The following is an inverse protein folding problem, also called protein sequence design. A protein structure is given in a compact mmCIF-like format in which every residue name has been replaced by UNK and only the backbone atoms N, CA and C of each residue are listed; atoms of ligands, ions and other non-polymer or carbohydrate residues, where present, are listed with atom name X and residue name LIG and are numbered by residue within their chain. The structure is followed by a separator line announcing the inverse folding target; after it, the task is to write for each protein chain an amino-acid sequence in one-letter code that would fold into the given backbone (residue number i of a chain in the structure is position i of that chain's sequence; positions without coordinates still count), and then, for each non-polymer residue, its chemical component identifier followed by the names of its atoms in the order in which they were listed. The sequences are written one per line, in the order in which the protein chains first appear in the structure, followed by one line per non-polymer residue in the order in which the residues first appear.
data_IF_798178408336
#
_entry.id   IF_798178408336
#
_cell.length_a   1.000
_cell.length_b   1.000
_cell.length_c   1.000
_cell.angle_alpha   90.00
_cell.angle_beta   90.00
_cell.angle_gamma   90.00
#
_symmetry.space_group_name_H-M   'P 1'
#
loop_
_entity.id
_entity.type
_entity.pdbx_description
1 polymer ?
#
# COMPACT_ATOMS: atom_id res chain seq x y z
N UNK A 1 14.47 -25.30 -9.82
CA UNK A 1 15.54 -24.57 -9.53
C UNK A 1 15.23 -22.93 -10.21
N UNK A 2 14.82 -21.82 -9.29
CA UNK A 2 14.29 -20.27 -8.96
C UNK A 2 15.25 -19.64 -10.32
N UNK A 3 14.10 -19.32 -11.35
CA UNK A 3 14.65 -18.86 -12.55
C UNK A 3 14.54 -17.26 -12.16
N UNK A 4 15.33 -16.43 -13.07
CA UNK A 4 15.46 -15.29 -12.96
C UNK A 4 14.00 -14.55 -13.78
N UNK A 5 13.62 -13.72 -13.30
CA UNK A 5 12.41 -12.68 -13.66
C UNK A 5 12.76 -12.21 -15.02
N UNK A 6 11.93 -11.72 -15.53
CA UNK A 6 12.11 -11.12 -16.46
C UNK A 6 12.24 -9.21 -15.86
N UNK A 7 13.01 -8.09 -16.17
CA UNK A 7 13.32 -7.25 -15.65
C UNK A 7 12.00 -6.28 -15.22
N UNK A 8 10.91 -5.98 -15.77
CA UNK A 8 9.84 -5.43 -15.69
C UNK A 8 8.78 -6.10 -14.50
N UNK A 9 8.93 -7.37 -14.46
CA UNK A 9 8.12 -8.31 -13.33
C UNK A 9 9.45 -8.21 -12.19
N UNK A 10 10.43 -8.10 -12.43
CA UNK A 10 11.40 -7.98 -10.75
C UNK A 10 11.07 -6.43 -10.29
N UNK A 11 10.52 -5.49 -11.29
CA UNK A 11 10.28 -4.08 -11.03
C UNK A 11 9.20 -4.22 -10.04
N UNK A 12 8.11 -4.60 -10.36
CA UNK A 12 6.34 -4.78 -9.89
C UNK A 12 6.36 -5.53 -8.54
N UNK A 13 7.33 -6.66 -8.44
CA UNK A 13 7.77 -7.31 -7.47
C UNK A 13 8.56 -6.34 -5.98
N UNK A 14 9.57 -5.00 -6.68
CA UNK A 14 10.38 -4.56 -5.80
C UNK A 14 9.63 -3.42 -5.15
N UNK A 15 8.57 -2.95 -6.21
CA UNK A 15 7.32 -2.19 -6.09
C UNK A 15 6.72 -2.26 -4.54
N UNK A 16 6.31 -3.91 -4.92
CA UNK A 16 5.30 -4.40 -3.53
C UNK A 16 6.23 -4.36 -2.37
N UNK A 17 6.89 -4.39 -2.48
CA UNK A 17 8.17 -4.91 -1.16
C UNK A 17 8.51 -3.26 -0.62
N UNK A 18 8.66 -2.10 -1.58
CA UNK A 18 9.30 -0.99 -1.35
C UNK A 18 8.68 -0.16 -0.03
N UNK A 19 7.52 -0.11 0.80
CA UNK A 19 7.19 0.27 1.90
C UNK A 19 7.69 -0.34 3.10
N UNK A 20 8.38 -1.68 3.02
CA UNK A 20 9.22 -1.92 3.95
C UNK A 20 10.80 -1.51 3.78
N UNK A 21 11.46 -0.43 2.49
CA UNK A 21 12.17 -0.05 2.56
C UNK A 21 12.61 1.33 3.09
N UNK A 22 12.93 1.20 4.52
CA UNK A 22 13.30 2.37 5.52
C UNK A 22 13.76 3.55 5.03
N UNK A 23 15.00 3.33 4.12
CA UNK A 23 15.81 4.24 3.45
C UNK A 23 15.15 5.08 2.64
N UNK A 24 14.21 4.69 1.98
CA UNK A 24 13.38 5.52 1.46
C UNK A 24 12.72 6.73 1.89
N UNK A 25 12.69 6.63 3.34
CA UNK A 25 11.43 7.31 4.05
C UNK A 25 12.14 8.06 5.02
N UNK A 26 13.43 8.10 5.04
CA UNK A 26 14.28 8.91 5.98
C UNK A 26 14.39 9.83 6.64
N UNK A 27 13.65 11.26 5.37
CA UNK A 27 13.41 12.23 5.25
C UNK A 27 12.15 12.29 6.29
N UNK A 28 10.83 11.45 5.95
CA UNK A 28 9.81 11.64 6.50
C UNK A 28 10.23 12.07 8.26
N UNK A 29 11.37 11.56 9.37
CA UNK A 29 11.87 11.81 10.21
C UNK A 29 12.18 13.50 11.02
N UNK A 30 12.27 14.10 9.64
CA UNK A 30 12.44 15.34 9.85
C UNK A 30 11.60 16.00 11.10
N UNK A 31 11.98 16.78 11.90
CA UNK A 31 11.39 17.16 13.11
C UNK A 31 10.97 15.93 14.54
N UNK A 32 11.55 14.90 14.06
CA UNK A 32 11.22 13.94 15.29
C UNK A 32 12.69 13.44 15.83
N UNK A 33 12.92 13.61 17.21
CA UNK A 33 13.69 13.24 17.39
C UNK A 33 14.06 11.45 17.61
N UNK A 34 15.52 11.09 17.30
CA UNK A 34 15.63 9.46 16.97
C UNK A 34 16.92 9.39 18.01
N UNK A 35 16.20 8.11 18.76
CA UNK A 35 17.91 8.02 19.42
C UNK A 35 18.11 6.27 18.78
N UNK A 36 19.27 5.99 18.26
CA UNK A 36 19.17 4.30 18.13
C UNK A 36 20.31 3.52 19.31
N UNK A 37 19.96 2.59 19.47
CA UNK A 37 21.25 2.07 20.27
C UNK A 37 21.04 0.57 20.05
N UNK A 38 22.37 -0.02 19.47
CA UNK A 38 22.80 -1.72 18.93
C UNK A 38 23.52 -2.65 19.48
N UNK A 39 23.08 -3.29 19.56
CA UNK A 39 24.65 -4.26 20.48
C UNK A 39 25.71 -4.45 19.56
N UNK A 40 26.66 -4.57 19.85
CA UNK A 40 27.95 -4.33 18.72
C UNK A 40 28.26 -5.76 18.43
N UNK A 41 27.80 -7.03 19.11
CA UNK A 41 27.91 -8.25 18.58
C UNK A 41 26.70 -9.16 18.87
N UNK A 42 25.91 -8.66 17.90
CA UNK A 42 24.27 -8.58 17.42
C UNK A 42 24.95 -9.30 16.08
N UNK A 43 23.90 -10.83 16.15
CA UNK A 43 24.83 -11.93 14.79
C UNK A 43 23.39 -12.16 14.34
N UNK A 44 21.94 -11.67 14.68
CA UNK A 44 20.69 -11.92 14.23
C UNK A 44 20.53 -10.62 13.60
N UNK A 45 20.49 -9.54 13.66
CA UNK A 45 20.69 -8.37 12.82
C UNK A 45 21.71 -7.25 13.35
N UNK A 46 22.86 -7.70 12.38
CA UNK A 46 24.28 -6.84 12.55
C UNK A 46 24.21 -5.13 12.58
N UNK A 47 24.95 -5.02 13.35
CA UNK A 47 25.08 -3.70 14.09
C UNK A 47 25.20 -2.63 12.46
N UNK A 48 25.28 -2.85 11.37
CA UNK A 48 25.77 -2.20 10.07
C UNK A 48 23.72 -1.87 9.69
N UNK A 49 23.42 -2.48 10.05
CA UNK A 49 21.95 -1.46 9.88
C UNK A 49 21.40 -0.37 10.39
N UNK A 50 21.74 -0.55 11.84
CA UNK A 50 21.78 0.94 12.73
C UNK A 50 23.04 1.51 12.70
N UNK A 51 23.65 1.21 12.05
CA UNK A 51 25.03 2.14 11.86
C UNK A 51 24.47 2.80 10.06
N UNK A 52 24.24 2.36 9.18
CA UNK A 52 23.37 2.68 7.85
C UNK A 52 21.98 3.43 8.01
N UNK A 53 21.43 3.49 8.93
CA UNK A 53 20.14 4.37 9.32
C UNK A 53 20.56 5.79 10.07
N UNK A 54 21.59 5.31 10.84
CA UNK A 54 22.21 6.49 11.80
C UNK A 54 22.74 7.77 10.28
N UNK A 55 23.81 7.24 9.67
CA UNK A 55 24.29 7.87 8.36
C UNK A 55 23.27 8.47 7.39
N UNK A 56 22.17 7.74 7.06
CA UNK A 56 21.07 8.21 5.70
C UNK A 56 20.23 9.49 6.98
N UNK A 57 20.25 9.28 7.66
CA UNK A 57 19.46 10.64 8.62
C UNK A 57 20.40 11.62 9.25
N UNK A 58 22.00 11.34 9.32
CA UNK A 58 22.97 12.27 8.83
C UNK A 58 22.58 13.21 7.52
N UNK A 59 22.76 12.02 6.88
CA UNK A 59 22.68 12.74 4.92
C UNK A 59 20.94 13.26 4.62
N UNK A 60 20.20 13.18 5.21
CA UNK A 60 18.96 13.92 5.33
C UNK A 60 18.77 14.86 6.11
N UNK A 61 19.63 15.30 6.65
CA UNK A 61 20.09 17.13 7.62
C UNK A 61 19.19 16.66 8.90
N UNK A 62 19.06 15.80 9.64
CA UNK A 62 18.44 15.32 10.51
C UNK A 62 18.72 13.89 11.31
N UNK A 63 20.29 14.27 11.89
CA UNK A 63 21.63 12.56 12.45
C UNK A 63 20.28 12.53 13.99
N UNK A 64 20.81 11.37 13.49
CA UNK A 64 20.29 10.48 15.24
C UNK A 64 21.08 10.33 15.98
N UNK A 65 20.82 10.33 17.49
CA UNK A 65 22.01 9.93 18.20
C UNK A 65 22.25 8.58 18.24
N UNK A 66 22.98 8.06 17.91
CA UNK A 66 23.18 6.36 18.21
C UNK A 66 24.70 5.89 18.72
N UNK A 67 23.98 4.44 19.61
CA UNK A 67 24.68 4.33 20.77
C UNK A 67 25.27 2.87 20.33
N UNK A 68 26.04 2.47 19.50
CA UNK A 68 26.57 0.74 19.72
C UNK A 68 27.04 0.82 21.16
N UNK A 69 26.59 -0.95 21.70
CA UNK A 69 27.12 -1.38 23.00
C UNK A 69 28.38 -2.39 22.77
N UNK A 70 29.58 -2.03 23.18
CA UNK A 70 30.22 -3.42 23.40
C UNK A 70 30.13 -4.79 23.57
N UNK A 71 29.93 -5.63 22.93
CA UNK A 71 29.74 -7.27 23.56
C UNK A 71 28.31 -7.34 23.74
N UNK A 72 27.38 -6.95 23.42
CA UNK A 72 26.17 -6.81 23.77
C UNK A 72 25.62 -7.59 21.93
N UNK A 73 24.95 -8.93 22.12
CA UNK A 73 24.06 -9.42 21.14
C UNK A 73 22.72 -8.58 20.96
N UNK A 74 22.22 -9.97 20.19
CA UNK A 74 20.53 -8.87 19.80
C UNK A 74 19.86 -8.95 21.06
N UNK A 75 19.71 -9.91 22.12
CA UNK A 75 18.91 -9.67 23.00
C UNK A 75 19.66 -9.94 24.28
N UNK A 76 19.66 -9.06 25.56
CA UNK A 76 20.05 -9.16 26.98
C UNK A 76 18.97 -8.58 27.86
N UNK A 77 19.39 -9.18 29.35
CA UNK A 77 18.68 -8.21 30.06
C UNK A 77 18.80 -7.08 30.50
N UNK A 78 18.16 -6.27 30.42
CA UNK A 78 17.52 -4.79 30.85
C UNK A 78 17.83 -3.44 29.02
N UNK A 79 18.05 -4.45 27.92
CA UNK A 79 18.23 -3.95 26.66
C UNK A 79 17.80 -2.56 26.78
N UNK A 80 16.25 -2.77 27.15
CA UNK A 80 15.36 -1.37 27.03
C UNK A 80 15.70 -0.18 27.89
N UNK A 81 16.29 -0.06 28.98
CA UNK A 81 16.38 -0.06 30.14
C UNK A 81 17.78 1.01 30.58
N UNK A 82 18.77 0.85 29.03
CA UNK A 82 20.09 1.41 29.32
C UNK A 82 19.63 2.76 29.90
N UNK A 83 21.33 3.36 30.67
CA UNK A 83 21.16 4.73 31.21
C UNK A 83 20.50 5.97 29.63
N UNK A 84 20.85 5.55 28.94
CA UNK A 84 21.02 6.11 27.62
C UNK A 84 19.74 6.08 27.02
N UNK A 85 18.95 4.98 27.18
CA UNK A 85 17.28 5.18 27.07
C UNK A 85 16.60 5.69 27.55
N UNK A 86 16.75 5.45 29.16
CA UNK A 86 16.13 6.26 30.22
C UNK A 86 16.09 7.69 29.94
N UNK A 87 17.39 8.39 29.95
CA UNK A 87 17.81 9.57 29.92
C UNK A 87 16.61 10.27 28.54
N UNK A 88 17.13 9.22 27.58
CA UNK A 88 16.35 9.93 25.67
C UNK A 88 14.51 10.44 26.87
N UNK A 89 14.62 9.02 27.44
CA UNK A 89 13.10 8.52 27.49
C UNK A 89 12.53 9.67 28.66
N UNK A 90 12.99 10.14 29.44
CA UNK A 90 13.11 11.56 30.65
C UNK A 90 13.16 12.68 30.00
N UNK A 91 13.70 12.81 28.87
CA UNK A 91 13.85 14.20 28.18
C UNK A 91 12.51 14.10 27.26
N UNK A 92 11.94 13.55 26.46
CA UNK A 92 11.05 13.43 25.93
C UNK A 92 9.63 13.42 26.75
N UNK A 93 9.83 13.14 27.84
CA UNK A 93 7.97 12.86 29.12
C UNK A 93 8.59 14.49 29.69
N UNK A 94 9.50 14.92 29.55
CA UNK A 94 9.62 16.51 30.69
C UNK A 94 8.89 17.62 29.19
N UNK A 95 7.64 18.00 30.23
CA UNK A 95 6.82 19.00 29.69
C UNK A 95 7.16 20.35 29.11
N UNK A 96 8.79 20.44 29.34
CA UNK A 96 9.35 22.04 29.19
C UNK A 96 10.35 21.87 27.82
N UNK A 97 10.17 20.44 26.60
CA UNK A 97 11.11 20.90 25.73
C UNK A 97 10.80 20.59 24.47
N UNK A 98 10.19 20.13 23.80
CA UNK A 98 9.02 19.64 22.19
C UNK A 98 8.26 20.45 22.26
N UNK A 99 8.56 21.52 21.90
CA UNK A 99 7.98 21.83 20.82
C UNK A 99 8.69 21.73 19.99
N UNK A 100 8.63 20.82 18.66
CA UNK A 100 8.88 20.33 18.23
C UNK A 100 8.97 21.04 16.79
N UNK A 101 9.88 21.78 16.55
CA UNK A 101 10.15 22.71 15.39
C UNK A 101 10.21 22.12 14.08
N UNK A 102 9.13 21.83 13.60
CA UNK A 102 9.30 21.63 11.68
C UNK A 102 10.69 22.17 11.35
N UNK A 103 11.45 21.80 10.36
CA UNK A 103 12.38 22.47 10.04
C UNK A 103 11.98 23.52 9.02
N UNK A 104 12.78 24.03 8.57
CA UNK A 104 11.93 25.45 7.76
C UNK A 104 12.09 24.87 6.08
N UNK A 105 12.60 23.63 5.66
CA UNK A 105 12.51 23.01 4.55
C UNK A 105 12.20 21.57 4.92
N UNK A 106 11.60 21.02 4.64
CA UNK A 106 11.85 19.63 4.67
C UNK A 106 10.79 18.57 3.68
N UNK A 107 10.89 17.00 3.77
CA UNK A 107 10.13 16.83 2.43
C UNK A 107 9.79 15.15 3.18
N UNK A 108 8.22 14.83 2.18
CA UNK A 108 7.56 14.05 2.75
C UNK A 108 7.57 12.85 1.38
N UNK A 109 8.12 11.65 1.98
CA UNK A 109 8.30 10.77 1.02
C UNK A 109 6.67 9.94 1.17
N UNK A 110 5.76 9.60 0.29
CA UNK A 110 4.22 8.59 0.52
C UNK A 110 4.40 7.46 0.14
N UNK A 111 4.27 6.45 1.01
CA UNK A 111 4.53 5.26 0.72
C UNK A 111 3.12 4.75 -0.26
N UNK A 112 2.83 3.80 -1.16
CA UNK A 112 1.89 3.00 -1.91
C UNK A 112 0.66 2.47 -0.60
N UNK A 113 1.06 2.50 0.48
CA UNK A 113 0.61 1.61 1.46
C UNK A 113 -0.61 2.13 1.61
N UNK A 114 -0.74 3.36 1.97
CA UNK A 114 -1.88 3.82 2.59
C UNK A 114 -1.68 4.06 4.11
N UNK A 115 -0.51 3.20 4.75
CA UNK A 115 -0.54 2.96 6.37
C UNK A 115 0.60 4.33 6.41
N UNK A 116 1.00 5.53 5.95
CA UNK A 116 1.44 6.58 6.34
C UNK A 116 0.45 7.31 7.18
N UNK A 117 0.14 7.69 8.38
CA UNK A 117 -0.46 9.12 9.07
C UNK A 117 0.12 10.29 8.60
N UNK A 118 -0.24 11.04 8.78
CA UNK A 118 -0.16 12.50 8.68
C UNK A 118 1.05 13.15 9.18
N UNK A 119 1.93 13.86 8.41
CA UNK A 119 2.75 14.30 8.70
C UNK A 119 3.08 15.80 8.58
N UNK A 120 3.73 16.96 9.57
CA UNK A 120 3.32 17.52 9.54
C UNK A 120 1.80 18.61 9.18
N UNK A 121 0.86 17.94 10.25
CA UNK A 121 -0.81 18.31 9.40
C UNK A 121 -0.99 17.47 8.51
N UNK A 122 -0.13 17.29 7.17
CA UNK A 122 -0.95 16.85 5.71
C UNK A 122 -0.90 14.87 5.93
N UNK A 123 -2.39 14.81 5.46
CA UNK A 123 -2.82 13.36 5.26
C UNK A 123 -2.89 13.21 3.94
N UNK A 124 -2.65 12.46 3.41
CA UNK A 124 -2.25 11.72 1.86
C UNK A 124 -3.82 10.86 1.84
N UNK A 125 -4.75 11.00 0.95
CA UNK A 125 -5.34 9.67 0.82
C UNK A 125 -5.14 9.26 -0.32
N UNK A 126 -5.19 9.68 -1.45
CA UNK A 126 -4.49 9.04 -3.03
C UNK A 126 -3.34 9.03 -3.44
N UNK A 127 -2.45 8.71 -4.06
CA UNK A 127 -1.18 8.77 -5.07
C UNK A 127 -1.75 8.68 -6.40
N UNK A 128 -1.32 9.38 -7.43
CA UNK A 128 -2.10 9.29 -8.81
C UNK A 128 -1.38 7.73 -9.16
N UNK A 129 -1.07 7.34 -9.07
CA UNK A 129 -0.20 5.92 -9.04
C UNK A 129 0.65 5.21 -8.31
N UNK A 130 0.31 3.80 -7.82
CA UNK A 130 0.49 3.38 -7.00
C UNK A 130 2.58 2.39 -7.60
N UNK A 131 2.90 3.11 -8.77
CA UNK A 131 3.99 2.55 -9.23
C UNK A 131 5.59 3.11 -9.16
N UNK A 132 5.31 4.63 -8.34
CA UNK A 132 6.10 5.45 -7.39
C UNK A 132 5.71 6.19 -6.18
N UNK A 133 6.66 6.19 -5.16
CA UNK A 133 6.27 7.10 -4.16
C UNK A 133 5.63 8.30 -4.47
N UNK A 134 4.89 8.78 -3.88
CA UNK A 134 4.34 10.23 -3.64
C UNK A 134 5.32 11.23 -2.86
N UNK A 135 5.76 12.24 -3.37
CA UNK A 135 6.61 13.21 -2.39
C UNK A 135 5.77 14.60 -2.39
N UNK A 136 5.93 15.15 -1.08
CA UNK A 136 5.86 16.76 -0.39
C UNK A 136 7.02 17.39 -0.48
N UNK A 137 7.98 17.95 -1.28
CA UNK A 137 8.53 19.47 -0.43
C UNK A 137 8.43 20.28 -0.43
N UNK A 138 8.17 20.82 1.60
CA UNK A 138 7.52 21.48 1.72
C UNK A 138 8.77 22.95 2.23
N UNK A 139 8.56 24.47 1.61
CA UNK A 139 9.51 25.44 2.21
C UNK A 139 8.66 26.18 3.20
N UNK A 140 8.86 26.54 3.80
CA UNK A 140 8.47 27.40 4.81
C UNK A 140 8.22 28.83 4.86
N UNK A 141 7.87 30.12 4.84
CA UNK A 141 8.08 31.27 4.99
C UNK A 141 8.50 31.58 6.70
N UNK A 142 9.49 32.67 6.47
CA UNK A 142 10.26 32.64 7.59
C UNK A 142 8.64 33.36 9.05
N UNK A 143 7.82 33.67 8.38
CA UNK A 143 6.86 33.63 9.45
C UNK A 143 6.16 32.73 9.50
N UNK A 144 6.33 31.76 9.10
CA UNK A 144 5.67 30.16 9.23
C UNK A 144 4.29 30.37 8.68
N UNK A 145 3.54 31.24 8.12
CA UNK A 145 2.23 31.49 7.83
C UNK A 145 2.07 31.22 6.56
N UNK A 146 2.87 31.12 5.48
CA UNK A 146 2.58 30.44 4.15
C UNK A 146 4.19 29.36 3.87
N UNK A 147 3.17 28.53 3.10
CA UNK A 147 3.78 27.14 3.31
C UNK A 147 3.92 27.21 1.53
N UNK A 148 5.02 26.76 0.57
CA UNK A 148 5.15 26.83 -0.78
C UNK A 148 5.79 24.80 -0.89
N UNK A 149 4.98 24.77 -1.24
CA UNK A 149 4.53 22.98 -1.32
C UNK A 149 4.92 22.71 -2.89
N UNK A 150 5.64 21.82 -3.26
CA UNK A 150 5.53 20.78 -4.81
C UNK A 150 5.72 19.43 -4.09
N UNK A 151 4.58 19.14 -5.35
CA UNK A 151 4.15 17.65 -5.07
C UNK A 151 4.58 17.26 -6.50
N UNK A 152 4.89 15.55 -6.12
CA UNK A 152 4.67 14.30 -7.11
C UNK A 152 4.17 13.45 -6.64
N UNK A 153 2.81 12.78 -8.16
CA UNK A 153 2.44 11.84 -7.65
C UNK A 153 1.35 11.97 -6.30
N UNK A 154 0.88 13.05 -6.35
CA UNK A 154 -0.14 12.69 -5.54
C UNK A 154 -1.58 13.20 -6.64
N UNK A 155 -3.07 12.50 -5.68
CA UNK A 155 -4.32 12.61 -6.90
C UNK A 155 -4.88 13.54 -5.17
N UNK A 156 -4.70 13.08 -4.29
CA UNK A 156 -5.87 14.07 -3.00
C UNK A 156 -4.78 13.74 -1.68
N UNK A 157 -5.08 15.03 -0.93
CA UNK A 157 -4.55 15.11 0.27
C UNK A 157 -5.69 15.77 0.95
N UNK A 158 -5.58 16.03 2.09
CA UNK A 158 -6.10 17.25 3.27
C UNK A 158 -5.52 17.26 4.81
N UNK A 159 -5.95 18.73 5.04
CA UNK A 159 -4.82 18.51 6.67
C UNK A 159 -5.75 17.72 7.59
N UNK A 160 -5.13 16.82 7.99
CA UNK A 160 -5.59 16.31 9.51
C UNK A 160 -5.84 17.51 10.61
N UNK A 161 -6.74 17.42 11.55
CA UNK A 161 -6.71 18.05 12.79
C UNK A 161 -5.23 18.39 13.71
N UNK A 162 -4.70 19.63 13.69
CA UNK A 162 -3.15 19.61 14.02
C UNK A 162 -3.49 18.91 15.63
N UNK A 163 -2.53 18.16 15.93
CA UNK A 163 -1.83 17.72 17.14
C UNK A 163 -1.52 19.65 17.79
N UNK A 164 -1.39 19.68 18.97
CA UNK A 164 -1.02 20.60 19.66
C UNK A 164 0.48 20.74 19.36
N UNK A 165 1.00 19.70 18.90
CA UNK A 165 2.59 20.06 18.60
C UNK A 165 3.18 20.65 17.24
N UNK A 166 2.41 20.73 15.81
CA UNK A 166 2.20 21.14 15.03
C UNK A 166 1.55 22.41 14.59
N UNK A 167 2.47 23.55 14.33
CA UNK A 167 2.23 24.79 13.49
C UNK A 167 1.12 24.72 12.02
N UNK A 168 -0.01 24.87 11.95
CA UNK A 168 -0.27 25.04 10.43
C UNK A 168 0.17 26.41 9.88
N UNK A 169 0.07 26.23 8.34
CA UNK A 169 0.08 27.20 7.93
C UNK A 169 -1.43 27.93 7.43
N UNK A 170 -1.56 29.19 7.25
CA UNK A 170 -2.68 30.10 7.63
C UNK A 170 -2.76 29.68 5.86
N UNK A 171 -1.84 30.00 4.92
CA UNK A 171 -2.01 29.46 4.02
C UNK A 171 -0.88 28.75 2.93
N UNK A 172 -1.43 28.19 1.93
CA UNK A 172 -0.39 27.22 0.88
C UNK A 172 -0.55 27.61 -0.28
N UNK A 173 0.62 27.57 -1.08
CA UNK A 173 0.77 27.65 -2.29
C UNK A 173 1.37 26.42 -3.23
N UNK A 174 0.79 26.12 -4.29
CA UNK A 174 1.01 24.51 -4.34
C UNK A 174 1.56 24.24 -5.77
N UNK A 175 2.51 24.05 -6.22
CA UNK A 175 3.24 23.59 -7.61
C UNK A 175 3.46 24.97 -8.07
N UNK A 176 4.15 25.63 -7.56
CA UNK A 176 4.20 26.95 -8.13
C UNK A 176 3.07 27.57 -9.43
N UNK A 177 1.75 27.07 -8.97
CA UNK A 177 0.73 27.71 -8.94
C UNK A 177 0.66 29.50 -9.05
N UNK A 178 -0.29 30.38 -9.45
CA UNK A 178 -0.56 31.04 -9.40
C UNK A 178 -1.84 31.49 -8.90
N UNK A 179 -1.52 31.77 -7.66
CA UNK A 179 -2.33 31.26 -6.34
C UNK A 179 -2.48 31.01 -4.86
N UNK A 180 -3.10 30.96 -4.46
CA UNK A 180 -2.90 30.34 -2.44
C UNK A 180 -4.56 29.51 -1.81
N UNK A 181 -4.01 29.05 -1.35
CA UNK A 181 -5.58 28.43 -1.09
C UNK A 181 -5.50 28.57 0.84
N UNK A 182 -6.50 28.71 1.29
CA UNK A 182 -6.40 29.51 2.85
C UNK A 182 -6.62 27.70 3.72
N UNK A 183 -5.89 27.25 4.63
CA UNK A 183 -5.97 26.35 5.57
C UNK A 183 -6.97 25.98 6.24
N UNK A 184 -7.29 27.09 6.78
CA UNK A 184 -8.80 27.31 8.26
C UNK A 184 -9.48 26.64 7.41
N UNK A 185 -9.82 26.41 6.29
CA UNK A 185 -11.05 25.51 5.36
C UNK A 185 -10.31 24.39 5.72
N UNK A 186 -9.33 23.96 5.20
CA UNK A 186 -9.50 22.70 4.92
C UNK A 186 -8.73 21.89 6.54
N UNK A 187 -8.91 22.83 7.48
CA UNK A 187 -8.75 21.88 8.67
C UNK A 187 -10.69 21.16 8.89
N UNK A 188 -11.42 21.33 8.38
CA UNK A 188 -12.92 20.87 7.97
C UNK A 188 -12.98 19.74 7.62
N UNK A 189 -13.32 18.43 8.38
CA UNK A 189 -13.52 17.20 8.42
C UNK A 189 -14.14 16.66 7.39
N UNK A 190 -14.15 17.76 6.32
CA UNK A 190 -14.76 17.10 4.59
C UNK A 190 -13.83 18.68 3.62
N UNK A 191 -12.71 18.75 3.92
CA UNK A 191 -11.80 19.29 2.75
C UNK A 191 -10.89 19.17 2.30
N UNK A 192 -10.95 18.76 0.98
CA UNK A 192 -9.38 17.85 0.04
C UNK A 192 -9.17 18.94 -1.12
N UNK A 193 -7.91 18.94 -0.85
CA UNK A 193 -7.17 19.19 -2.33
C UNK A 193 -7.11 18.08 -2.96
N UNK A 194 -7.36 18.15 -4.38
CA UNK A 194 -7.40 17.37 -5.35
C UNK A 194 -7.07 17.80 -6.39
N UNK A 195 -6.24 16.95 -7.23
CA UNK A 195 -5.47 17.15 -8.39
C UNK A 195 -7.20 16.92 -9.89
N UNK A 196 -7.11 17.74 -10.41
CA UNK A 196 -8.21 17.08 -11.50
C UNK A 196 -7.54 16.42 -12.70
N UNK A 197 -8.01 16.60 -14.14
CA UNK A 197 -7.32 15.95 -15.20
C UNK A 197 -6.67 16.64 -15.65
N UNK A 198 -6.72 17.85 -15.76
CA UNK A 198 -5.41 18.53 -16.62
C UNK A 198 -4.62 19.05 -15.61
N UNK A 199 -4.21 18.36 -14.45
CA UNK A 199 -3.48 18.25 -13.29
C UNK A 199 -3.27 19.47 -12.69
N UNK A 200 -4.24 20.18 -12.21
CA UNK A 200 -4.50 21.02 -11.48
C UNK A 200 -5.05 21.15 -9.92
N UNK A 201 -4.53 21.97 -9.01
CA UNK A 201 -5.06 21.53 -8.09
C UNK A 201 -6.29 22.52 -7.47
N UNK A 202 -7.45 21.34 -6.89
CA UNK A 202 -8.88 22.18 -6.42
C UNK A 202 -9.32 21.79 -5.23
N UNK A 203 -10.14 22.82 -4.73
CA UNK A 203 -10.68 22.91 -3.21
C UNK A 203 -12.05 21.52 -3.72
N UNK A 204 -11.93 20.28 -3.00
CA UNK A 204 -13.52 19.78 -2.74
C UNK A 204 -13.81 19.45 -1.44
N UNK A 205 -14.88 19.33 -1.45
CA UNK A 205 -15.79 19.03 0.08
C UNK A 205 -16.94 18.19 -0.12
N UNK A 206 -16.70 17.31 -1.67
CA UNK A 206 -17.77 16.43 -1.73
C UNK A 206 -16.85 15.29 -0.97
N UNK A 207 -18.39 14.60 -0.25
CA UNK A 207 -17.98 13.28 0.87
C UNK A 207 -18.08 12.48 -0.16
N UNK A 208 -19.10 12.31 -1.34
CA UNK A 208 -19.30 11.21 -2.05
C UNK A 208 -18.78 10.24 -2.96
N UNK A 209 -17.08 10.86 -3.28
CA UNK A 209 -15.89 9.74 -3.72
C UNK A 209 -15.50 8.59 -2.83
N UNK A 210 -15.91 8.84 -2.17
CA UNK A 210 -15.64 7.61 -1.24
C UNK A 210 -16.66 6.37 -1.67
N UNK A 211 -16.69 5.99 -3.01
CA UNK A 211 -17.61 4.78 -4.32
C UNK A 211 -16.16 3.74 -4.18
N UNK A 212 -17.18 2.60 -4.57
CA UNK A 212 -16.47 1.35 -5.13
C UNK A 212 -15.58 1.99 -6.22
N UNK A 213 -15.69 2.61 -6.40
CA UNK A 213 -14.88 3.35 -7.72
C UNK A 213 -13.39 3.56 -7.82
N UNK A 214 -13.65 4.20 -6.44
CA UNK A 214 -11.99 4.75 -6.66
C UNK A 214 -11.00 4.02 -5.24
N UNK A 215 -10.35 3.97 -5.24
CA UNK A 215 -9.68 3.20 -3.81
C UNK A 215 -9.24 4.55 -2.51
N UNK A 216 -9.46 3.87 -1.38
CA UNK A 216 -9.40 4.55 -0.35
C UNK A 216 -9.16 3.81 0.84
N UNK A 217 -9.01 4.50 1.97
CA UNK A 217 -8.39 4.23 3.43
C UNK A 217 -7.99 2.85 3.45
N UNK A 218 -8.35 2.09 4.18
CA UNK A 218 -8.00 0.54 4.05
C UNK A 218 -7.62 -0.40 3.03
N UNK A 219 -8.47 0.33 1.87
CA UNK A 219 -8.00 -0.58 0.48
C UNK A 219 -6.54 -0.67 -0.25
N UNK A 220 -5.89 0.84 0.18
CA UNK A 220 -4.78 1.64 -0.19
C UNK A 220 -3.34 -0.34 -0.18
N UNK A 221 -2.75 -0.43 -0.90
CA UNK A 221 -1.23 -1.08 -0.50
C UNK A 221 -1.69 -2.06 -1.54
N UNK A 222 -0.77 -3.44 -1.46
CA UNK A 222 -0.74 -4.63 -2.13
C UNK A 222 -1.57 -5.39 -1.82
N UNK A 223 -1.24 -6.88 -2.12
CA UNK A 223 -2.10 -7.72 -1.74
C UNK A 223 -2.96 -7.88 -0.49
N UNK A 224 -1.69 -7.96 0.25
CA UNK A 224 -1.70 -7.69 1.54
C UNK A 224 -2.63 -6.91 2.80
N UNK A 225 -3.23 -5.79 1.89
CA UNK A 225 -3.88 -4.91 2.13
C UNK A 225 -5.18 -5.58 2.77
N UNK A 226 -5.99 -6.92 1.77
CA UNK A 226 -7.35 -7.65 2.59
C UNK A 226 -6.70 -8.18 3.71
N UNK A 227 -5.64 -7.70 4.48
CA UNK A 227 -5.53 -8.01 6.16
C UNK A 227 -6.02 -6.86 6.86
N UNK A 228 -6.55 -6.08 6.57
CA UNK A 228 -7.05 -4.53 7.07
C UNK A 228 -8.33 -4.85 7.41
N UNK A 229 -9.06 -5.35 7.61
CA UNK A 229 -10.39 -6.27 8.22
C UNK A 229 -11.03 -5.37 9.40
N UNK A 230 -11.93 -4.87 9.62
CA UNK A 230 -12.69 -4.47 10.74
C UNK A 230 -14.22 -5.63 11.11
N UNK A 231 -13.57 -6.53 10.70
CA UNK A 231 -14.40 -8.03 11.06
C UNK A 231 -13.63 -9.09 10.80
N UNK A 232 -14.87 -10.54 10.85
CA UNK A 232 -14.51 -11.62 10.32
C UNK A 232 -14.48 -11.47 8.89
N UNK A 233 -13.49 -12.29 8.50
CA UNK A 233 -13.31 -12.71 6.76
C UNK A 233 -13.78 -13.63 6.52
N UNK A 234 -15.05 -13.34 5.34
CA UNK A 234 -15.60 -14.24 4.67
C UNK A 234 -15.24 -15.32 3.35
N UNK A 235 -15.13 -16.18 3.66
CA UNK A 235 -14.34 -17.05 2.46
C UNK A 235 -15.74 -17.91 1.75
N UNK A 236 -15.65 -17.38 0.62
CA UNK A 236 -16.72 -17.62 -0.14
C UNK A 236 -16.06 -19.07 -1.07
N UNK A 237 -16.86 -19.99 -1.58
CA UNK A 237 -16.41 -21.09 -2.61
C UNK A 237 -17.87 -21.33 -3.74
N UNK A 238 -17.60 -21.05 -4.50
CA UNK A 238 -18.23 -20.50 -5.76
C UNK A 238 -18.43 -21.54 -6.67
N UNK A 239 -17.69 -22.44 -6.69
CA UNK A 239 -17.42 -23.53 -7.52
C UNK A 239 -17.06 -25.39 -6.52
N UNK A 240 -17.47 -26.33 -7.15
CA UNK A 240 -17.57 -27.60 -6.46
C UNK A 240 -15.87 -27.91 -6.40
N UNK A 241 -15.18 -28.39 -5.20
CA UNK A 241 -14.05 -28.72 -4.70
C UNK A 241 -13.28 -27.63 -4.34
N UNK A 242 -13.64 -27.16 -3.87
CA UNK A 242 -12.68 -25.86 -3.21
C UNK A 242 -12.89 -25.47 -2.02
N UNK A 243 -13.58 -26.79 -1.47
CA UNK A 243 -14.05 -26.98 0.04
C UNK A 243 -12.32 -26.89 0.92
N UNK A 244 -11.49 -27.82 0.22
CA UNK A 244 -9.97 -28.31 0.80
C UNK A 244 -9.26 -26.88 1.26
N UNK A 245 -9.23 -25.86 -0.33
CA UNK A 245 -8.58 -24.60 0.00
C UNK A 245 -8.87 -23.68 0.48
N UNK A 246 -10.64 -23.45 0.79
CA UNK A 246 -11.74 -22.26 1.87
C UNK A 246 -11.01 -23.17 2.92
N UNK A 247 -10.95 -24.33 3.33
CA UNK A 247 -10.36 -24.94 4.83
C UNK A 247 -9.03 -24.46 4.85
N UNK A 248 -8.35 -24.68 4.26
CA UNK A 248 -6.75 -23.95 3.96
C UNK A 248 -6.53 -22.95 4.54
N UNK A 249 -7.32 -21.77 3.65
CA UNK A 249 -6.91 -20.62 4.13
C UNK A 249 -7.68 -20.37 5.46
N UNK A 250 -8.77 -20.17 5.39
CA UNK A 250 -9.49 -20.18 7.35
C UNK A 250 -7.86 -20.77 8.20
N UNK A 251 -7.93 -21.52 8.25
CA UNK A 251 -6.88 -21.78 8.70
C UNK A 251 -5.48 -21.76 8.93
N UNK A 252 -5.05 -20.80 8.25
CA UNK A 252 -3.75 -20.32 7.68
C UNK A 252 -3.85 -18.71 8.63
N UNK A 253 -5.17 -18.14 8.09
CA UNK A 253 -5.72 -16.85 8.89
C UNK A 253 -5.75 -16.69 10.38
N UNK A 254 -5.95 -17.75 10.76
CA UNK A 254 -6.26 -18.31 12.29
C UNK A 254 -4.67 -18.41 12.68
N UNK A 255 -3.97 -19.33 12.48
CA UNK A 255 -2.28 -20.00 12.97
C UNK A 255 -1.45 -18.92 12.57
N UNK A 256 -1.72 -17.77 11.87
CA UNK A 256 -0.68 -16.54 11.69
C UNK A 256 -1.50 -15.49 11.80
N UNK A 257 -2.51 -15.18 11.90
CA UNK A 257 -3.17 -13.36 12.45
C UNK A 257 -3.84 -13.70 13.61
N UNK A 258 -4.48 -15.31 14.01
CA UNK A 258 -5.66 -15.17 15.04
C UNK A 258 -6.84 -14.81 14.65
N UNK A 259 -6.61 -14.85 13.45
CA UNK A 259 -8.19 -14.17 12.64
C UNK A 259 -9.26 -14.89 12.58
N UNK A 260 -10.18 -14.82 12.74
CA UNK A 260 -11.66 -15.05 12.66
C UNK A 260 -12.23 -15.53 10.91
N UNK A 261 -12.21 -16.32 10.88
CA UNK A 261 -12.59 -16.52 9.02
C UNK A 261 -14.10 -17.34 9.66
N UNK A 262 -15.16 -17.03 8.11
CA UNK A 262 -16.66 -18.08 8.20
C UNK A 262 -16.17 -18.67 6.29
N UNK A 263 -16.69 -19.79 6.59
CA UNK A 263 -16.85 -20.52 4.95
C UNK A 263 -18.08 -20.36 4.74
N UNK A 264 -18.50 -19.95 3.33
CA UNK A 264 -20.13 -20.30 3.14
C UNK A 264 -20.09 -20.56 1.61
N UNK A 265 -20.82 -21.92 1.27
CA UNK A 265 -20.70 -22.32 0.01
C UNK A 265 -21.66 -21.78 -0.78
N UNK A 266 -21.73 -20.53 -1.19
CA UNK A 266 -22.96 -19.70 -2.22
C UNK A 266 -22.11 -18.05 -2.65
N UNK A 267 -22.38 -18.45 -4.08
CA UNK A 267 -21.53 -17.10 -4.12
C UNK A 267 -22.79 -16.81 -5.20
N UNK A 268 -24.06 -16.59 -4.20
CA UNK A 268 -25.50 -15.49 -4.70
C UNK A 268 -24.79 -13.87 -4.04
N UNK A 269 -25.05 -13.36 -5.15
CA UNK A 269 -25.08 -11.61 -5.07
C UNK A 269 -25.38 -10.85 -3.77
N UNK A 270 -26.43 -11.45 -3.09
CA UNK A 270 -26.61 -10.61 -1.99
C UNK A 270 -25.95 -10.62 -0.82
N UNK A 271 -24.74 -11.16 -0.67
CA UNK A 271 -23.87 -11.73 0.19
C UNK A 271 -22.64 -10.50 0.43
N UNK A 272 -22.45 -9.87 -0.03
CA UNK A 272 -21.38 -9.13 0.31
C UNK A 272 -21.96 -7.58 0.46
N UNK A 273 -22.83 -7.31 0.48
CA UNK A 273 -23.94 -6.09 1.16
C UNK A 273 -23.66 -5.81 2.45
N UNK A 274 -23.19 -5.20 3.02
CA UNK A 274 -22.86 -4.89 5.06
C UNK A 274 -22.30 -5.84 5.58
N UNK A 275 -21.53 -6.73 5.06
CA UNK A 275 -20.34 -7.01 6.08
C UNK A 275 -19.27 -5.98 6.20
N UNK A 276 -18.71 -6.22 7.67
CA UNK A 276 -17.75 -5.69 7.95
C UNK A 276 -16.13 -6.12 7.59
N UNK A 277 -16.51 -7.06 7.33
CA UNK A 277 -15.40 -8.35 7.11
C UNK A 277 -14.71 -8.10 5.73
N UNK A 278 -13.23 -8.54 5.51
CA UNK A 278 -12.94 -8.43 3.92
C UNK A 278 -13.64 -9.77 3.40
N UNK A 279 -13.33 -9.76 2.23
CA UNK A 279 -13.90 -11.49 1.41
C UNK A 279 -12.75 -11.91 0.64
N UNK A 280 -12.76 -13.50 0.87
CA UNK A 280 -11.85 -14.23 -0.05
C UNK A 280 -12.87 -15.28 -0.68
N UNK A 281 -13.03 -14.71 -1.92
CA UNK A 281 -13.68 -15.68 -2.78
C UNK A 281 -12.87 -16.81 -3.75
N UNK A 282 -12.99 -18.14 -3.65
CA UNK A 282 -12.72 -18.72 -4.73
C UNK A 282 -13.66 -19.43 -5.81
N UNK A 283 -13.31 -19.21 -6.63
CA UNK A 283 -14.01 -19.44 -8.41
C UNK A 283 -13.32 -20.36 -9.23
N UNK A 284 -13.88 -21.08 -9.93
CA UNK A 284 -12.62 -22.23 -11.25
C UNK A 284 -13.94 -21.34 -11.97
N UNK A 285 -12.88 -21.67 -13.52
CA UNK A 285 -13.34 -21.52 -14.77
C UNK A 285 -14.56 -20.13 -14.54
N UNK A 286 -16.33 -20.53 -15.07
CA UNK A 286 -16.85 -19.44 -15.53
C UNK A 286 -17.54 -19.16 -14.00
N UNK A 287 -17.38 -19.29 -12.91
CA UNK A 287 -18.23 -19.50 -11.75
C UNK A 287 -18.04 -18.20 -11.31
N UNK A 288 -16.98 -17.62 -11.58
CA UNK A 288 -16.75 -16.25 -10.81
C UNK A 288 -17.39 -15.22 -11.11
N UNK A 289 -18.77 -14.65 -10.52
CA UNK A 289 -18.79 -13.40 -9.98
C UNK A 289 -18.50 -12.21 -10.57
N UNK A 290 -19.14 -11.17 -11.39
CA UNK A 290 -18.94 -10.23 -11.90
C UNK A 290 -18.26 -9.38 -11.28
N UNK A 291 -17.44 -8.84 -11.01
CA UNK A 291 -16.92 -7.68 -10.39
C UNK A 291 -18.09 -6.45 -9.77
N UNK A 292 -18.00 -5.61 -8.86
CA UNK A 292 -19.14 -4.52 -8.63
C UNK A 292 -19.24 -3.48 -9.58
N UNK A 293 -18.06 -3.68 -10.45
CA UNK A 293 -18.13 -2.49 -11.16
C UNK A 293 -18.05 -2.96 -12.77
N UNK A 294 -18.37 -2.58 -13.47
CA UNK A 294 -18.54 -2.89 -14.79
C UNK A 294 -16.94 -2.27 -15.59
N UNK A 295 -16.67 -1.49 -15.17
CA UNK A 295 -15.38 -0.67 -15.78
C UNK A 295 -13.82 -1.40 -14.82
N UNK A 296 -14.22 -2.61 -13.89
CA UNK A 296 -13.37 -3.07 -13.65
C UNK A 296 -11.99 -3.87 -14.85
N UNK A 297 -10.93 -3.80 -14.60
CA UNK A 297 -10.35 -4.07 -15.84
C UNK A 297 -9.72 -5.47 -15.59
N UNK A 298 -10.41 -6.03 -14.26
CA UNK A 298 -9.80 -7.93 -14.30
C UNK A 298 -11.17 -9.02 -14.79
N UNK A 299 -11.76 -9.05 -15.44
CA UNK A 299 -12.61 -10.00 -16.20
C UNK A 299 -12.74 -11.84 -16.14
N UNK A 300 -13.49 -12.36 -16.40
CA UNK A 300 -13.65 -13.56 -16.49
C UNK A 300 -14.43 -13.73 -17.67
N UNK A 301 -14.11 -14.27 -19.11
CA UNK A 301 -15.00 -13.99 -20.53
C UNK A 301 -14.57 -15.98 -20.65
N UNK A 302 -15.65 -16.38 -21.29
CA UNK A 302 -16.07 -17.77 -20.91
C UNK A 302 -15.00 -18.77 -20.51
N UNK A 303 -14.83 -18.77 -19.66
CA UNK A 303 -13.90 -19.39 -18.36
C UNK A 303 -12.31 -18.62 -19.16
N UNK A 304 -12.08 -17.89 -19.70
CA UNK A 304 -10.75 -17.43 -19.39
C UNK A 304 -10.62 -16.02 -18.86
N UNK A 305 -9.47 -15.33 -18.27
CA UNK A 305 -9.33 -14.56 -17.72
C UNK A 305 -8.65 -13.37 -18.44
N UNK A 306 -9.43 -12.30 -18.31
CA UNK A 306 -9.14 -11.04 -19.30
C UNK A 306 -8.45 -9.59 -18.62
N UNK A 307 -7.50 -9.13 -19.16
CA UNK A 307 -6.91 -7.98 -18.73
C UNK A 307 -7.36 -6.92 -19.29
N UNK A 308 -7.92 -5.76 -19.36
CA UNK A 308 -7.78 -4.67 -19.99
C UNK A 308 -6.87 -3.78 -19.42
N UNK A 309 -5.86 -3.10 -20.19
CA UNK A 309 -5.36 -1.90 -19.49
C UNK A 309 -5.73 -0.93 -20.58
N UNK A 310 -5.83 0.48 -20.02
CA UNK A 310 -5.96 1.77 -20.89
C UNK A 310 -4.51 2.06 -20.84
N UNK A 311 -4.46 2.19 -22.19
CA UNK A 311 -2.84 2.76 -23.16
C UNK A 311 -2.59 4.02 -21.98
N UNK A 312 -1.20 4.40 -22.03
CA UNK A 312 -0.57 5.31 -21.36
C UNK A 312 -0.17 6.67 -22.46
N UNK A 313 -0.71 7.49 -22.18
CA UNK A 313 -0.72 9.10 -22.60
C UNK A 313 -0.08 9.39 -24.11
N UNK A 314 -1.43 9.75 -24.66
CA UNK A 314 -1.43 11.54 -25.42
C UNK A 314 -1.90 11.48 -27.24
N UNK A 315 -2.98 12.02 -27.15
CA UNK A 315 -3.94 12.37 -28.15
C UNK A 315 -4.35 11.80 -29.28
N UNK A 316 -4.69 10.49 -28.62
CA UNK A 316 -6.04 9.46 -29.56
C UNK A 316 -6.59 9.00 -28.39
N UNK A 317 -7.91 8.59 -29.03
CA UNK A 317 -8.75 7.53 -28.02
C UNK A 317 -7.69 6.37 -27.50
N UNK A 318 -7.58 6.06 -26.14
CA UNK A 318 -6.90 5.17 -25.64
C UNK A 318 -6.95 3.64 -26.04
N UNK A 319 -6.33 3.74 -27.27
CA UNK A 319 -6.80 1.90 -27.46
C UNK A 319 -6.75 1.16 -26.44
N UNK A 320 -8.04 0.18 -25.85
CA UNK A 320 -7.73 -0.63 -24.49
C UNK A 320 -6.94 -1.76 -25.05
N UNK A 321 -6.06 -2.19 -24.34
CA UNK A 321 -5.63 -3.52 -24.96
C UNK A 321 -5.99 -4.63 -23.86
N UNK A 322 -6.31 -5.25 -24.59
CA UNK A 322 -6.76 -6.93 -23.71
C UNK A 322 -5.58 -7.75 -23.84
N UNK A 323 -5.56 -8.61 -22.53
CA UNK A 323 -4.81 -9.62 -22.56
C UNK A 323 -5.66 -10.85 -21.85
N UNK A 324 -5.30 -12.15 -22.94
CA UNK A 324 -6.89 -12.99 -22.79
C UNK A 324 -5.98 -14.32 -22.18
N UNK A 325 -5.83 -14.61 -21.38
CA UNK A 325 -5.08 -16.16 -20.78
C UNK A 325 -6.53 -17.21 -20.65
N UNK A 326 -6.04 -18.48 -20.82
CA UNK A 326 -7.19 -19.50 -20.79
C UNK A 326 -6.60 -20.93 -20.78
N UNK A 327 -5.30 -21.26 -20.17
CA UNK A 327 -4.33 -22.28 -20.43
C UNK A 327 -5.29 -23.22 -19.19
N UNK A 328 -5.13 -24.72 -19.48
CA UNK A 328 -4.91 -25.42 -17.95
C UNK A 328 -3.85 -25.10 -17.15
N UNK A 329 -4.61 -25.52 -15.69
CA UNK A 329 -3.46 -24.99 -14.93
C UNK A 329 -2.93 -23.69 -13.91
N UNK A 330 -3.63 -22.75 -15.25
CA UNK A 330 -3.64 -21.22 -15.01
C UNK A 330 -4.57 -20.77 -13.86
N UNK A 331 -3.61 -20.05 -13.04
CA UNK A 331 -4.45 -19.63 -11.49
C UNK A 331 -4.23 -17.80 -11.37
N UNK A 332 -4.96 -17.28 -10.65
CA UNK A 332 -5.05 -15.80 -11.02
C UNK A 332 -5.54 -15.61 -9.34
N UNK A 333 -4.93 -14.60 -8.57
CA UNK A 333 -5.26 -13.71 -7.59
C UNK A 333 -4.97 -12.59 -7.90
N UNK A 334 -5.97 -11.73 -7.18
CA UNK A 334 -6.53 -10.16 -7.33
C UNK A 334 -7.30 -9.32 -6.81
N UNK A 335 -6.99 -8.53 -6.41
CA UNK A 335 -7.93 -7.55 -5.30
C UNK A 335 -9.42 -6.49 -5.88
N UNK A 336 -10.71 -6.59 -5.37
CA UNK A 336 -11.65 -6.19 -5.99
C UNK A 336 -12.27 -5.16 -4.67
N UNK A 337 -12.39 -4.32 -5.41
CA UNK A 337 -13.60 -3.06 -4.25
C UNK A 337 -15.14 -3.53 -3.83
N UNK A 338 -14.85 -3.24 -2.52
CA UNK A 338 -16.05 -3.32 -1.71
C UNK A 338 -16.76 -2.48 -0.64
N UNK A 339 -17.84 -2.00 -0.67
CA UNK A 339 -18.09 -0.89 -0.25
C UNK A 339 -17.76 -0.81 1.30
N UNK A 340 -17.59 0.57 1.61
CA UNK A 340 -16.87 1.03 3.30
C UNK A 340 -15.57 0.84 3.29
N UNK A 341 -14.42 0.64 2.48
CA UNK A 341 -12.85 0.90 3.06
C UNK A 341 -12.83 -0.75 2.90
N UNK A 342 -13.45 -1.88 2.15
CA UNK A 342 -13.44 -3.43 2.55
C UNK A 342 -12.97 -4.09 1.27
N UNK A 343 -12.46 -5.16 1.19
CA UNK A 343 -11.78 -5.72 -0.23
C UNK A 343 -12.15 -6.99 -0.44
N UNK A 344 -12.55 -7.30 -1.67
CA UNK A 344 -12.48 -9.05 -1.86
C UNK A 344 -11.50 -9.19 -2.75
N UNK A 345 -10.65 -10.12 -1.96
CA UNK A 345 -9.55 -11.21 -2.68
C UNK A 345 -10.26 -12.53 -3.88
N UNK A 346 -10.38 -12.53 -4.84
CA UNK A 346 -10.25 -13.07 -5.84
C UNK A 346 -9.14 -14.11 -5.99
N UNK A 347 -9.40 -15.37 -5.51
CA UNK A 347 -8.87 -16.62 -5.93
C UNK A 347 -9.50 -17.41 -6.85
N UNK A 348 -8.67 -17.62 -7.99
CA UNK A 348 -9.50 -18.03 -9.34
C UNK A 348 -8.74 -19.69 -9.98
N UNK A 349 -8.93 -20.17 -10.82
CA UNK A 349 -8.49 -20.91 -11.42
C UNK A 349 -9.01 -21.48 -13.18
N UNK A 350 -8.43 -21.71 -13.84
CA UNK A 350 -8.67 -21.84 -15.05
C UNK A 350 -10.08 -23.64 -14.44
N UNK A 351 -8.91 -24.45 -13.54
CA UNK A 351 -9.20 -25.45 -13.21
C UNK A 351 -8.72 -25.78 -11.77
N UNK A 352 -9.01 -26.72 -11.09
CA UNK A 352 -8.84 -26.51 -9.51
C UNK A 352 -7.31 -26.80 -9.42
N UNK A 353 -6.37 -27.24 -10.20
CA UNK A 353 -5.04 -27.04 -9.79
C UNK A 353 -4.44 -25.53 -9.86
N UNK A 354 -5.05 -24.90 -10.77
CA UNK A 354 -4.73 -23.28 -10.89
C UNK A 354 -5.09 -22.57 -10.09
N UNK A 355 -6.35 -22.97 -9.19
CA UNK A 355 -6.97 -22.54 -8.17
C UNK A 355 -5.78 -22.59 -6.66
N UNK A 356 -5.81 -23.67 -6.91
CA UNK A 356 -5.06 -24.15 -5.54
C UNK A 356 -3.33 -23.73 -6.23
N UNK A 357 -2.85 -23.67 -6.79
CA UNK A 357 -1.58 -22.12 -7.41
C UNK A 357 -1.70 -20.91 -6.90
N UNK A 358 -2.51 -20.87 -7.40
CA UNK A 358 -3.19 -18.86 -7.04
C UNK A 358 -3.40 -18.88 -5.27
N UNK A 359 -4.20 -20.24 -4.47
CA UNK A 359 -3.75 -19.83 -3.45
C UNK A 359 -2.65 -19.56 -2.32
N UNK A 360 -2.04 -20.24 -3.22
CA UNK A 360 -0.51 -20.08 -2.19
C UNK A 360 -0.25 -18.11 -1.65
N UNK A 361 -0.69 -17.64 -3.27
CA UNK A 361 -0.21 -16.36 -2.47
C UNK A 361 -1.58 -15.42 -1.84
N UNK A 362 -2.26 -16.13 -1.49
CA UNK A 362 -3.20 -15.27 -0.15
C UNK A 362 -2.20 -15.11 1.02
N UNK A 363 -2.30 -13.61 1.23
CA UNK A 363 -1.27 -13.45 2.31
C UNK A 363 -1.56 -13.87 3.70
N UNK A 364 -0.20 -14.70 4.14
CA UNK A 364 -0.07 -15.62 5.55
C UNK A 364 0.75 -15.16 6.24
N UNK A 365 1.61 -13.95 5.91
CA UNK A 365 2.67 -13.29 6.45
C UNK A 365 3.01 -11.82 6.08
N UNK A 366 3.06 -10.62 6.38
CA UNK A 366 3.31 -9.23 6.52
C UNK A 366 4.62 -9.42 5.82
N UNK A 367 4.52 -8.04 4.64
CA UNK A 367 5.69 -7.66 4.04
C UNK A 367 6.46 -8.71 2.63
N UNK A 368 4.98 -10.00 2.38
CA UNK A 368 5.39 -10.94 1.42
C UNK A 368 5.56 -10.20 0.31
N UNK A 369 5.25 -9.09 -0.19
CA UNK A 369 5.44 -8.17 -1.15
C UNK A 369 4.92 -8.86 -2.73
N UNK A 370 3.71 -9.12 -2.71
CA UNK A 370 2.81 -9.45 -3.50
C UNK A 370 2.38 -8.38 -4.00
N UNK A 371 1.80 -7.53 -5.52
CA UNK A 371 1.33 -7.26 -5.92
C UNK A 371 -0.38 -7.36 -6.27
N UNK A 372 -0.95 -6.35 -6.24
CA UNK A 372 -2.47 -6.39 -6.32
C UNK A 372 -2.84 -7.04 -7.11
N UNK A 373 -2.55 -7.64 -7.72
CA UNK A 373 -2.89 -8.79 -8.78
C UNK A 373 -1.68 -9.78 -9.71
N UNK A 374 -1.96 -11.37 -9.55
CA UNK A 374 -0.75 -12.18 -10.25
C UNK A 374 -2.01 -13.27 -10.92
N UNK A 375 -1.33 -13.79 -11.98
CA UNK A 375 -1.91 -14.87 -12.80
C UNK A 375 -0.44 -15.73 -13.09
N UNK A 376 -0.75 -16.37 -13.02
CA UNK A 376 -0.03 -18.02 -13.04
C UNK A 376 0.08 -18.85 -14.17
N UNK A 377 0.93 -19.00 -14.90
CA UNK A 377 0.87 -20.12 -15.85
C UNK A 377 1.27 -21.65 -15.14
N UNK A 378 1.19 -22.60 -16.00
CA UNK A 378 1.81 -23.96 -15.61
C UNK A 378 3.76 -23.92 -14.90
N UNK A 379 4.01 -23.16 -15.79
CA UNK A 379 5.35 -23.10 -15.78
C UNK A 379 5.71 -22.41 -14.71
N UNK A 380 5.32 -21.26 -13.34
CA UNK A 380 5.22 -21.20 -12.52
C UNK A 380 5.76 -21.64 -11.57
N UNK A 381 5.10 -23.35 -11.52
CA UNK A 381 5.22 -23.72 -10.43
C UNK A 381 6.84 -24.67 -10.44
N UNK A 382 7.65 -24.37 -11.51
CA UNK A 382 9.12 -24.99 -11.45
C UNK A 382 9.71 -23.66 -11.65
N UNK A 383 9.20 -22.68 -12.18
CA UNK A 383 10.22 -21.22 -12.32
C UNK A 383 9.76 -20.64 -11.13
N UNK A 384 8.89 -20.38 -10.17
CA UNK A 384 8.70 -19.50 -9.79
C UNK A 384 8.01 -18.46 -9.67
N UNK A 385 8.34 -17.07 -9.67
CA UNK A 385 7.68 -16.10 -10.44
C UNK A 385 8.17 -15.59 -10.97
N UNK A 386 9.01 -16.37 -11.97
CA UNK A 386 9.43 -15.82 -13.53
C UNK A 386 8.60 -16.51 -14.76
N UNK A 387 7.87 -17.74 -14.07
CA UNK A 387 6.57 -18.04 -14.61
C UNK A 387 5.56 -17.42 -14.75
N UNK A 388 5.80 -16.37 -14.20
CA UNK A 388 4.13 -15.42 -13.86
C UNK A 388 3.84 -14.50 -15.37
N UNK A 389 2.02 -14.69 -16.11
CA UNK A 389 2.06 -14.26 -17.28
C UNK A 389 1.48 -12.58 -17.07
N UNK A 390 1.00 -12.23 -15.62
CA UNK A 390 1.21 -11.14 -15.32
C UNK A 390 0.94 -11.05 -13.90
N UNK A 391 1.50 -9.93 -13.37
CA UNK A 391 1.47 -8.92 -11.96
C UNK A 391 1.79 -7.94 -12.28
N UNK A 392 1.00 -6.57 -11.07
CA UNK A 392 0.92 -5.34 -11.22
C UNK A 392 -0.28 -4.75 -10.07
N UNK A 393 -0.19 -3.68 -10.15
CA UNK A 393 -0.97 -2.47 -9.07
C UNK A 393 -2.30 -2.06 -10.06
N UNK A 394 -2.98 -1.66 -8.91
CA UNK A 394 -4.10 -1.21 -9.41
C UNK A 394 -3.80 0.81 -8.88
N UNK A 395 -4.54 1.73 -9.72
CA UNK A 395 -4.46 2.74 -9.39
C UNK A 395 -5.54 3.27 -8.24
N UNK A 396 -5.56 4.70 -7.71
CA UNK A 396 -6.67 5.22 -7.61
C UNK A 396 -8.17 5.39 -8.24
N UNK A 397 -8.35 4.87 -9.20
CA UNK A 397 -9.57 4.02 -9.68
C UNK A 397 -9.95 3.13 -10.57
N UNK A 398 -8.91 1.82 -9.86
CA UNK A 398 -8.92 0.59 -10.02
C UNK A 398 -8.20 0.26 -11.17
N UNK A 399 -7.93 1.02 -12.12
CA UNK A 399 -7.38 0.57 -13.26
C UNK A 399 -5.88 0.13 -12.96
N UNK A 400 -5.96 -0.89 -14.03
CA UNK A 400 -3.66 -1.38 -14.09
C UNK A 400 -3.46 -0.04 -14.15
N UNK A 401 -2.02 -0.27 -13.42
CA UNK A 401 -1.10 0.81 -13.92
C UNK A 401 -0.06 0.71 -14.69
N UNK A 402 0.53 1.58 -15.06
CA UNK A 402 1.40 1.68 -16.75
C UNK A 402 2.65 1.05 -16.43
N UNK A 403 2.73 0.67 -15.11
CA UNK A 403 3.80 0.51 -14.83
C UNK A 403 3.83 -1.21 -14.12
N UNK A 404 2.73 -2.22 -14.53
CA UNK A 404 2.11 -3.42 -14.24
C UNK A 404 3.02 -4.39 -15.65
N UNK A 405 3.53 -5.83 -15.08
CA UNK A 405 3.82 -6.55 -15.97
C UNK A 405 2.26 -7.16 -17.03
N UNK A 406 2.83 -7.72 -18.05
CA UNK A 406 2.06 -8.41 -18.67
C UNK A 406 2.66 -9.13 -19.91
N UNK A 407 2.99 -10.41 -19.89
CA UNK A 407 3.21 -11.03 -20.92
C UNK A 407 2.40 -11.30 -22.38
N UNK A 408 2.64 -11.59 -23.26
CA UNK A 408 2.14 -11.67 -24.42
C UNK A 408 1.62 -12.93 -24.52
N UNK A 409 0.08 -13.52 -24.40
CA UNK A 409 -0.54 -14.56 -24.89
C UNK A 409 0.47 -15.67 -25.85
N UNK A 410 0.85 -16.45 -25.77
CA UNK A 410 2.26 -16.81 -26.62
C UNK A 410 0.49 -17.96 -27.69
#
# INVERSE_FOLDING_TARGET
MWHNSEPSLSSVLLRSRSTYKHELLVGNLAGIPVAQQHGAADDNVPAYHGRLMHELLDQAQWPSEYKELPGKGHWYKGVLTTEYLKDFYRSMVSRSRTAKVLPQTFTITVPASGTLGSKAGIQVDQLQTPDVNGKFRVNRSPDNKTWHISTRNIHRFHFSEASSLVELPETIVLDGMNGSFEVHFAQKAQTWLVRDAEGKWEISHDTRWKTVHQRYGRQLGALDAILRTQGTFTIRGCSPGVDSVALQISRNLFQYFAADSQIIESCSNNTLQHQPGNVITLAVGHDLPPAPMETYPIQIDQGRLVISTSGSLSALPALREEYVFGEPGLGAVFLRPCPGETLELVVWGTDLDGLRQAARLVPTITGSGQPEYVVLGDSSRWEGVAGAYAAGHLDWSWQISPSSYQSDPI
#
